data_IF_839338622930
#
_entry.id   IF_839338622930
#
_cell.length_a   1.000
_cell.length_b   1.000
_cell.length_c   1.000
_cell.angle_alpha   90.00
_cell.angle_beta   90.00
_cell.angle_gamma   90.00
#
_symmetry.space_group_name_H-M   'P 1'
#
loop_
_entity.id
_entity.type
_entity.pdbx_description
1 polymer ?
#
# COMPACT_ATOMS: atom_id res chain seq x y z
N UNK A 1 -5.43 9.43 6.81
CA UNK A 1 -5.91 8.10 6.44
C UNK A 1 -7.48 7.88 4.95
N UNK A 2 -7.35 7.57 4.25
CA UNK A 2 -8.47 7.65 3.48
C UNK A 2 -8.45 6.02 3.22
N UNK A 3 -9.92 5.55 3.13
CA UNK A 3 -10.37 4.32 2.80
C UNK A 3 -9.95 3.89 1.28
N UNK A 4 -9.41 2.97 0.96
CA UNK A 4 -9.42 1.99 -0.42
C UNK A 4 -8.80 0.59 -0.31
N UNK A 5 -7.98 0.60 -1.35
CA UNK A 5 -7.48 -0.91 -1.33
C UNK A 5 -5.98 -0.93 -1.84
N UNK A 6 -5.58 -1.82 -1.49
CA UNK A 6 -3.98 -2.08 -1.67
C UNK A 6 -3.86 -3.63 -2.52
N UNK A 7 -3.10 -2.96 -3.81
CA UNK A 7 -2.55 -4.44 -4.64
C UNK A 7 -1.14 -4.95 -4.20
N UNK A 8 -0.54 -5.51 -3.86
CA UNK A 8 0.68 -5.58 -3.54
C UNK A 8 1.26 -7.30 -4.34
N UNK A 9 0.47 -7.91 -4.94
CA UNK A 9 0.78 -8.99 -6.02
C UNK A 9 0.18 -8.12 -7.06
N UNK A 10 0.56 -8.36 -8.22
CA UNK A 10 0.56 -8.28 -9.42
C UNK A 10 -0.90 -9.14 -9.82
N UNK A 11 -0.94 -10.51 -9.42
CA UNK A 11 -2.36 -11.41 -9.59
C UNK A 11 -2.62 -11.19 -8.29
N UNK A 12 -2.60 -10.98 -7.37
CA UNK A 12 -3.24 -11.21 -6.06
C UNK A 12 -4.60 -9.95 -6.26
N UNK A 13 -6.00 -10.13 -5.21
CA UNK A 13 -6.71 -9.46 -4.89
C UNK A 13 -6.46 -8.19 -4.85
N UNK A 14 -6.93 -7.14 -4.94
CA UNK A 14 -6.93 -5.72 -3.97
C UNK A 14 -7.38 -5.76 -2.59
N UNK A 15 -6.37 -5.91 -1.27
CA UNK A 15 -6.98 -5.93 -0.23
C UNK A 15 -7.44 -4.37 0.35
N UNK A 16 -8.57 -4.78 1.32
CA UNK A 16 -8.91 -3.74 2.15
C UNK A 16 -7.92 -3.10 3.12
N UNK A 17 -7.85 -1.46 2.99
CA UNK A 17 -6.63 -0.82 3.93
C UNK A 17 -7.25 0.60 4.28
N UNK A 18 -6.46 1.46 5.02
CA UNK A 18 -6.35 2.72 4.89
C UNK A 18 -5.19 3.11 4.29
N UNK A 19 -5.00 4.15 3.71
CA UNK A 19 -3.83 4.40 3.02
C UNK A 19 -3.49 6.03 3.26
N UNK A 20 -2.24 6.78 3.27
CA UNK A 20 -2.19 7.70 3.47
C UNK A 20 -0.38 8.40 3.47
N UNK A 21 -0.28 9.97 3.14
CA UNK A 21 1.47 9.84 3.01
C UNK A 21 1.73 10.31 4.18
N UNK A 22 3.23 9.73 4.53
CA UNK A 22 3.97 10.74 5.47
C UNK A 22 5.07 11.06 5.04
N UNK A 23 5.60 12.05 5.33
CA UNK A 23 6.93 13.22 5.53
C UNK A 23 7.51 12.93 6.81
N UNK A 24 8.88 12.05 6.73
CA UNK A 24 9.76 11.69 7.56
C UNK A 24 11.22 12.58 7.44
N UNK A 25 12.03 13.34 7.87
CA UNK A 25 13.37 13.46 7.58
C UNK A 25 13.72 14.13 5.89
N UNK A 26 12.20 14.36 5.34
CA UNK A 26 12.07 15.23 4.14
C UNK A 26 11.95 13.90 3.02
N UNK A 27 12.04 12.74 3.32
CA UNK A 27 11.49 11.46 2.63
C UNK A 27 10.20 11.22 2.58
N UNK A 28 9.33 11.84 1.33
CA UNK A 28 7.77 10.81 1.45
C UNK A 28 7.68 9.27 1.36
N UNK A 29 6.61 8.84 1.94
CA UNK A 29 6.63 7.45 2.40
C UNK A 29 4.63 7.62 1.93
N UNK A 30 4.45 6.10 0.97
CA UNK A 30 3.02 6.11 1.36
C UNK A 30 2.84 4.70 1.93
N UNK A 31 2.12 4.96 2.62
CA UNK A 31 1.48 4.06 3.85
C UNK A 31 0.47 3.53 3.79
N UNK A 32 0.37 1.73 3.63
CA UNK A 32 -1.27 1.29 3.28
C UNK A 32 -1.27 0.35 5.35
N UNK A 33 -2.10 0.94 5.46
CA UNK A 33 -2.46 -0.11 6.97
C UNK A 33 -3.70 -1.22 6.46
N UNK A 34 -3.09 -2.11 6.48
CA UNK A 34 -4.25 -3.33 6.21
C UNK A 34 -5.23 -3.64 6.83
N UNK A 35 -6.71 -3.97 6.84
CA UNK A 35 -7.72 -4.41 7.62
C UNK A 35 -7.10 -5.69 8.04
N UNK A 36 -6.95 -6.47 7.47
CA UNK A 36 -6.23 -7.73 7.89
C UNK A 36 -4.57 -8.32 7.65
N UNK A 37 -4.24 -8.88 8.88
CA UNK A 37 -2.59 -9.34 7.87
C UNK A 37 -2.17 -9.78 6.83
N UNK A 38 -1.09 -9.53 6.34
CA UNK A 38 -0.61 -10.09 4.92
C UNK A 38 1.01 -10.58 5.53
N UNK A 39 0.69 -11.74 5.52
CA UNK A 39 1.96 -12.68 5.31
C UNK A 39 3.18 -12.99 3.87
N UNK A 40 4.53 -13.19 4.43
CA UNK A 40 4.75 -13.46 3.38
C UNK A 40 5.39 -12.36 2.14
N UNK A 41 5.08 -11.24 2.52
CA UNK A 41 5.27 -10.01 1.77
C UNK A 41 7.15 -9.67 1.83
N UNK A 42 7.66 -9.44 0.70
CA UNK A 42 8.95 -8.80 0.84
C UNK A 42 9.49 -7.97 0.38
N UNK A 43 10.38 -6.88 1.12
CA UNK A 43 10.44 -5.72 -0.10
C UNK A 43 11.15 -5.72 -1.42
N UNK A 44 11.16 -4.78 -1.88
CA UNK A 44 10.89 -4.86 -3.57
C UNK A 44 9.75 -5.29 -4.31
N UNK A 45 8.71 -5.62 -3.83
CA UNK A 45 7.18 -5.31 -4.47
C UNK A 45 6.78 -4.16 -4.55
N UNK A 46 5.96 -3.94 -6.00
CA UNK A 46 5.00 -2.51 -6.38
C UNK A 46 3.86 -3.14 -4.83
N UNK A 47 3.33 -1.93 -5.05
CA UNK A 47 2.10 -1.86 -4.27
C UNK A 47 1.37 -0.95 -5.18
N UNK A 48 0.08 -1.20 -5.28
CA UNK A 48 -0.92 -0.05 -5.63
C UNK A 48 -2.22 0.50 -4.91
N UNK A 49 -1.85 1.29 -4.92
CA UNK A 49 -3.51 2.11 -4.30
C UNK A 49 -5.02 2.36 -4.81
N UNK A 50 -5.92 1.70 -4.64
CA UNK A 50 -7.51 2.25 -5.28
C UNK A 50 -8.56 2.96 -4.52
N UNK A 51 -8.64 3.64 -5.06
CA UNK A 51 -9.87 4.90 -4.65
C UNK A 51 -11.01 4.28 -5.75
N UNK A 52 -11.94 2.88 -5.35
CA UNK A 52 -13.13 2.58 -5.98
C UNK A 52 -11.96 1.66 -6.77
N UNK A 53 -12.44 1.82 -7.92
CA UNK A 53 -11.87 1.56 -9.13
C UNK A 53 -10.74 2.01 -10.14
N UNK A 54 -10.25 3.87 -9.42
CA UNK A 54 -9.44 4.22 -9.92
C UNK A 54 -8.08 4.03 -9.25
N UNK A 55 -6.79 3.74 -9.65
CA UNK A 55 -5.66 3.79 -9.85
C UNK A 55 -5.39 5.70 -8.44
N UNK A 56 -4.76 5.31 -7.77
CA UNK A 56 -4.22 6.73 -7.16
C UNK A 56 -3.10 7.44 -6.25
N UNK A 57 -2.46 5.66 -6.85
CA UNK A 57 -0.74 5.83 -6.00
C UNK A 57 0.01 4.69 -6.33
N UNK A 58 1.09 4.27 -6.28
CA UNK A 58 1.84 3.21 -6.56
C UNK A 58 3.12 3.95 -5.84
N UNK A 59 4.03 2.89 -5.36
CA UNK A 59 5.25 2.50 -4.58
C UNK A 59 6.02 1.14 -4.55
N UNK A 60 7.03 1.20 -4.32
CA UNK A 60 8.07 -0.04 -3.84
C UNK A 60 8.22 0.14 -2.34
N UNK A 61 7.82 -1.27 -2.15
CA UNK A 61 7.60 -1.76 -0.61
C UNK A 61 8.85 -1.62 -0.31
N UNK A 62 9.39 -0.73 1.17
CA UNK A 62 10.52 -0.66 1.32
C UNK A 62 10.59 -1.97 3.32
N UNK A 63 9.55 -1.91 3.65
CA UNK A 63 9.24 -2.36 5.01
C UNK A 63 8.08 -2.71 4.91
N UNK A 64 7.51 -3.57 5.52
CA UNK A 64 6.24 -4.33 6.40
C UNK A 64 6.68 -4.80 7.84
N UNK A 65 5.63 -4.12 8.57
CA UNK A 65 5.80 -4.66 9.75
C UNK A 65 4.15 -5.54 10.44
#
# INVERSE_FOLDING_TARGET
PLNGLVQVRAHGAPLPCTYYRSIEDGNERLIADLVEPLFGLAPGQAMVIYDGDRVVGSATITETK
#
